data_IF_876694526704
#
_entry.id   IF_876694526704
#
_cell.length_a   1.000
_cell.length_b   1.000
_cell.length_c   1.000
_cell.angle_alpha   90.00
_cell.angle_beta   90.00
_cell.angle_gamma   90.00
#
_symmetry.space_group_name_H-M   'P 1'
#
loop_
_entity.id
_entity.type
_entity.pdbx_description
1 polymer ?
#
# COMPACT_ATOMS: atom_id res chain seq x y z
N UNK A 1 11.76 -48.27 -26.57
CA UNK A 1 13.01 -47.53 -26.55
C UNK A 1 12.32 -45.98 -26.57
N UNK A 2 11.76 -45.55 -25.37
CA UNK A 2 12.34 -44.46 -25.11
C UNK A 2 12.92 -43.24 -25.98
N UNK A 3 12.46 -41.91 -25.06
CA UNK A 3 13.05 -40.82 -25.24
C UNK A 3 12.27 -39.41 -26.39
N UNK A 4 11.91 -38.71 -25.59
CA UNK A 4 12.44 -37.54 -25.16
C UNK A 4 12.10 -36.55 -25.77
N UNK A 5 11.38 -35.50 -25.37
CA UNK A 5 11.24 -34.29 -24.98
C UNK A 5 11.79 -32.79 -25.69
N UNK A 6 11.10 -32.15 -25.23
CA UNK A 6 11.65 -30.21 -25.19
C UNK A 6 10.76 -29.44 -26.10
N UNK A 7 9.97 -28.72 -25.91
CA UNK A 7 10.04 -27.26 -24.89
C UNK A 7 10.07 -26.25 -26.30
N UNK A 8 9.41 -25.36 -26.58
CA UNK A 8 8.79 -24.00 -25.70
C UNK A 8 7.86 -23.21 -26.59
N UNK A 9 7.07 -22.71 -25.69
CA UNK A 9 6.63 -21.48 -25.47
C UNK A 9 5.31 -21.24 -24.21
N UNK A 10 6.06 -21.61 -22.76
CA UNK A 10 4.93 -20.70 -22.54
C UNK A 10 5.53 -19.38 -21.68
N UNK A 11 5.61 -18.55 -22.57
CA UNK A 11 5.89 -17.43 -22.30
C UNK A 11 4.28 -17.03 -21.87
N UNK A 12 3.40 -16.83 -20.77
CA UNK A 12 2.55 -16.20 -20.31
C UNK A 12 2.23 -14.77 -21.06
N UNK A 13 1.57 -15.03 -22.08
CA UNK A 13 1.13 -13.47 -22.86
C UNK A 13 -0.18 -13.23 -21.75
N UNK A 14 0.01 -12.67 -20.62
CA UNK A 14 -1.41 -11.88 -20.28
C UNK A 14 -2.01 -11.67 -21.09
N UNK A 15 -3.51 -11.84 -21.29
CA UNK A 15 -4.70 -12.20 -22.26
C UNK A 15 -5.21 -10.08 -21.83
N UNK A 16 -5.18 -9.64 -23.35
CA UNK A 16 -5.21 -8.26 -23.51
C UNK A 16 -6.58 -8.06 -22.36
N UNK A 17 -7.66 -8.80 -21.91
CA UNK A 17 -8.39 -7.84 -21.05
C UNK A 17 -8.03 -7.37 -19.33
N UNK A 18 -6.60 -8.63 -19.06
CA UNK A 18 -6.40 -8.53 -18.39
C UNK A 18 -5.48 -7.28 -17.50
N UNK A 19 -4.77 -7.02 -19.08
CA UNK A 19 -4.09 -5.37 -19.02
C UNK A 19 -4.78 -4.22 -19.32
N UNK A 20 -6.15 -4.60 -19.82
CA UNK A 20 -7.04 -3.19 -19.87
C UNK A 20 -7.38 -3.46 -18.05
N UNK A 21 -7.57 -4.19 -17.15
CA UNK A 21 -7.96 -4.30 -16.27
C UNK A 21 -6.94 -3.61 -14.86
N UNK A 22 -5.63 -4.03 -15.41
CA UNK A 22 -4.79 -3.54 -14.76
C UNK A 22 -4.37 -2.32 -14.96
N UNK A 23 -4.48 -1.75 -15.74
CA UNK A 23 -4.38 -0.46 -16.09
C UNK A 23 -5.58 0.58 -15.50
N UNK A 24 -6.72 0.31 -15.76
CA UNK A 24 -7.69 0.83 -14.99
C UNK A 24 -7.30 0.99 -13.51
N UNK A 25 -7.07 0.07 -13.28
CA UNK A 25 -6.48 -0.30 -11.61
C UNK A 25 -5.83 0.58 -11.19
N UNK A 26 -4.35 0.93 -12.40
CA UNK A 26 -3.56 1.75 -12.08
C UNK A 26 -3.93 3.42 -12.02
N UNK A 27 -5.26 3.52 -12.92
CA UNK A 27 -5.63 4.70 -13.20
C UNK A 27 -6.44 5.47 -12.47
N UNK A 28 -7.47 4.40 -11.46
CA UNK A 28 -8.31 4.80 -10.23
C UNK A 28 -7.82 4.83 -9.34
N UNK A 29 -5.78 4.41 -8.84
CA UNK A 29 -5.60 4.94 -7.70
C UNK A 29 -5.52 6.49 -7.69
N UNK A 30 -5.74 7.13 -6.42
CA UNK A 30 -5.53 8.84 -6.82
C UNK A 30 -3.94 9.09 -6.36
N UNK A 31 -3.87 10.42 -6.64
CA UNK A 31 -2.09 10.64 -5.92
C UNK A 31 -1.98 10.51 -4.46
N UNK A 32 -1.74 10.10 -4.10
CA UNK A 32 -0.94 10.18 -2.63
C UNK A 32 -1.23 11.62 -1.67
N UNK A 33 -2.23 11.94 -0.84
CA UNK A 33 -2.05 13.55 -0.17
C UNK A 33 -2.39 13.32 1.19
N UNK A 34 -2.06 13.90 1.84
CA UNK A 34 -2.45 13.72 3.50
C UNK A 34 -3.79 13.16 3.78
N UNK A 35 -4.93 13.65 2.77
CA UNK A 35 -6.26 13.96 3.14
C UNK A 35 -6.68 12.38 2.55
N UNK A 36 -5.71 11.92 1.94
CA UNK A 36 -6.98 10.65 0.88
C UNK A 36 -6.19 9.17 1.05
N UNK A 37 -5.61 9.07 2.25
CA UNK A 37 -4.39 7.76 2.95
C UNK A 37 -5.50 6.38 2.65
N UNK A 38 -6.53 6.74 3.29
CA UNK A 38 -7.56 5.31 3.21
C UNK A 38 -7.86 4.81 1.80
N UNK A 39 -8.57 5.88 0.98
CA UNK A 39 -8.85 5.52 -0.54
C UNK A 39 -7.73 5.34 -0.83
N UNK A 40 -6.56 5.92 -1.48
CA UNK A 40 -5.63 5.45 -1.55
C UNK A 40 -4.72 4.30 -1.43
N UNK A 41 -4.82 4.02 -0.31
CA UNK A 41 -4.13 2.38 0.45
C UNK A 41 -5.12 1.55 -0.09
N UNK A 42 -6.94 1.61 0.00
CA UNK A 42 -7.42 0.77 -0.78
C UNK A 42 -7.28 0.37 -1.83
N UNK A 43 -7.58 1.43 -2.46
CA UNK A 43 -6.58 1.63 -4.50
C UNK A 43 -5.56 0.37 -4.55
N UNK A 44 -4.92 0.68 -3.78
CA UNK A 44 -3.50 0.66 -4.23
C UNK A 44 -3.26 -1.40 -3.77
N UNK A 45 -4.01 -1.40 -2.44
CA UNK A 45 -4.18 -3.17 -2.27
C UNK A 45 -4.76 -3.95 -2.94
N UNK A 46 -5.89 -3.21 -3.92
CA UNK A 46 -6.49 -4.28 -4.69
C UNK A 46 -5.75 -3.94 -6.28
N UNK A 47 -4.66 -2.94 -6.29
CA UNK A 47 -3.65 -3.37 -7.66
C UNK A 47 -2.80 -4.47 -7.17
N UNK A 48 -2.22 -4.40 -5.85
CA UNK A 48 -1.73 -5.84 -5.77
C UNK A 48 -2.49 -6.84 -5.70
N UNK A 49 -3.62 -7.29 -5.23
CA UNK A 49 -4.61 -8.02 -5.70
C UNK A 49 -4.54 -8.79 -6.52
N UNK A 50 -4.79 -7.80 -7.71
CA UNK A 50 -4.68 -8.46 -8.93
C UNK A 50 -3.71 -9.03 -9.98
N UNK A 51 -2.58 -8.29 -8.73
CA UNK A 51 -1.07 -8.92 -9.24
C UNK A 51 -0.52 -9.74 -8.75
N UNK A 52 -1.20 -10.70 -7.95
CA UNK A 52 -1.03 -11.30 -6.72
C UNK A 52 0.17 -11.11 -6.19
N UNK A 53 0.37 -10.07 -5.74
CA UNK A 53 1.24 -9.83 -4.57
C UNK A 53 1.32 -8.96 -3.56
N UNK A 54 -0.30 -9.30 -2.97
CA UNK A 54 -0.58 -8.32 -1.99
C UNK A 54 -0.25 -9.06 -0.64
N UNK A 55 0.18 -10.28 -0.38
CA UNK A 55 0.60 -10.73 1.20
C UNK A 55 1.83 -10.62 1.08
N UNK A 56 2.82 -10.44 0.22
CA UNK A 56 4.10 -10.01 0.42
C UNK A 56 4.31 -8.45 1.24
N UNK A 57 3.16 -7.75 0.44
CA UNK A 57 3.18 -6.29 1.36
C UNK A 57 2.42 -6.64 2.95
N UNK A 58 1.56 -7.24 3.10
CA UNK A 58 0.94 -7.13 4.33
C UNK A 58 1.30 -8.56 5.46
N UNK A 59 2.09 -9.49 4.45
CA UNK A 59 2.36 -10.77 5.45
C UNK A 59 4.24 -10.55 5.56
N UNK A 60 4.57 -10.19 4.75
CA UNK A 60 5.98 -10.28 3.93
C UNK A 60 6.09 -11.62 3.43
N UNK A 61 5.41 -12.75 3.03
CA UNK A 61 5.50 -13.72 2.43
C UNK A 61 5.53 -13.63 0.85
N UNK A 62 6.77 -14.85 0.75
CA UNK A 62 7.31 -15.08 -0.68
C UNK A 62 8.02 -13.78 -1.18
N UNK A 63 8.42 -13.61 -2.51
CA UNK A 63 9.33 -12.68 -3.01
C UNK A 63 8.65 -12.08 -4.22
N UNK A 64 9.38 -10.49 -4.49
CA UNK A 64 8.96 -9.93 -5.67
C UNK A 64 9.87 -10.51 -7.00
N UNK A 65 9.72 -10.84 -8.24
CA UNK A 65 10.50 -10.72 -9.09
C UNK A 65 11.39 -9.73 -9.27
N UNK A 66 12.39 -9.68 -10.01
CA UNK A 66 13.10 -8.19 -10.23
C UNK A 66 12.26 -6.79 -10.98
N UNK A 67 11.30 -7.19 -11.60
CA UNK A 67 10.35 -6.49 -12.74
C UNK A 67 9.31 -6.10 -11.82
N UNK A 68 8.79 -7.29 -10.84
CA UNK A 68 7.69 -7.16 -10.44
C UNK A 68 7.82 -6.02 -9.40
N UNK A 69 9.09 -5.93 -8.20
CA UNK A 69 9.89 -5.26 -7.68
C UNK A 69 10.31 -3.38 -8.36
N UNK A 70 10.63 -3.54 -9.36
CA UNK A 70 10.49 -2.36 -10.25
C UNK A 70 9.42 -1.54 -10.82
N UNK A 71 8.74 -2.32 -11.43
CA UNK A 71 7.15 -2.09 -11.60
C UNK A 71 6.11 -1.17 -10.83
N UNK A 72 6.07 -2.09 -9.46
CA UNK A 72 5.24 -1.64 -7.88
C UNK A 72 6.18 -0.54 -7.83
N UNK A 73 7.38 -0.04 -7.49
CA UNK A 73 8.04 0.94 -7.03
C UNK A 73 7.99 2.10 -8.40
N UNK A 74 7.75 1.77 -9.12
CA UNK A 74 7.45 2.75 -10.12
C UNK A 74 6.18 3.57 -10.22
N UNK A 75 4.77 2.54 -10.04
CA UNK A 75 3.52 3.15 -9.31
C UNK A 75 3.79 3.82 -8.25
N UNK A 76 4.13 3.16 -7.02
CA UNK A 76 4.31 3.75 -5.74
C UNK A 76 5.00 5.37 -5.93
N UNK A 77 5.80 5.53 -6.13
CA UNK A 77 6.78 6.47 -6.77
C UNK A 77 5.77 8.08 -7.16
N UNK A 78 5.18 7.78 -8.27
CA UNK A 78 4.10 8.28 -9.43
C UNK A 78 3.05 8.66 -8.71
N UNK A 79 2.60 7.57 -7.79
CA UNK A 79 1.28 7.99 -7.32
C UNK A 79 1.64 8.93 -5.62
N UNK A 80 2.21 9.56 -5.69
CA UNK A 80 2.71 10.18 -4.32
C UNK A 80 2.73 11.43 -4.54
N UNK A 81 2.13 12.22 -3.59
CA UNK A 81 2.62 13.98 -4.08
C UNK A 81 3.66 14.36 -3.29
N UNK A 82 4.28 15.68 -4.17
CA UNK A 82 5.56 15.73 -3.58
C UNK A 82 5.61 15.90 -1.85
N UNK A 83 4.83 17.07 -1.77
CA UNK A 83 4.61 16.91 0.20
C UNK A 83 4.80 15.82 0.92
N UNK A 84 4.24 14.45 0.50
CA UNK A 84 4.15 13.63 1.08
C UNK A 84 5.63 12.51 0.32
N UNK A 85 6.33 12.40 -0.58
CA UNK A 85 7.48 11.88 -1.02
C UNK A 85 8.62 12.45 -0.10
N UNK A 86 8.67 13.85 0.11
CA UNK A 86 9.90 14.23 1.26
C UNK A 86 10.03 13.59 2.15
N UNK A 87 9.02 13.17 2.89
CA UNK A 87 8.54 12.65 4.28
C UNK A 87 8.71 11.31 4.21
N UNK A 88 8.49 10.53 2.76
CA UNK A 88 8.24 9.05 2.99
C UNK A 88 9.36 8.24 1.90
N UNK A 89 10.12 9.28 1.23
CA UNK A 89 11.02 8.34 0.63
C UNK A 89 12.19 9.47 0.56
N UNK A 90 13.40 8.77 1.25
CA UNK A 90 14.77 9.28 1.51
C UNK A 90 15.91 8.21 0.97
N UNK A 91 16.92 8.56 0.66
CA UNK A 91 17.72 7.72 0.09
C UNK A 91 18.23 7.01 0.63
N UNK A 92 18.06 6.36 1.63
CA UNK A 92 18.32 5.14 2.16
C UNK A 92 17.15 3.84 1.47
N UNK A 93 16.04 4.29 1.10
CA UNK A 93 14.77 3.10 0.66
C UNK A 93 14.46 3.47 -0.47
N UNK A 94 14.79 4.46 -1.50
CA UNK A 94 14.48 4.40 -2.73
C UNK A 94 14.22 3.16 -3.04
N UNK A 95 15.59 2.35 -3.39
CA UNK A 95 15.22 0.76 -4.01
C UNK A 95 14.60 -0.14 -4.16
N UNK A 96 14.07 -0.61 -2.87
CA UNK A 96 13.35 -1.02 -2.14
C UNK A 96 12.05 -1.36 -1.88
N UNK A 97 11.44 -1.70 -2.54
CA UNK A 97 9.73 -1.49 -2.82
C UNK A 97 9.13 -1.54 -1.59
N UNK A 98 9.22 -2.70 -0.50
CA UNK A 98 8.96 -3.29 0.71
C UNK A 98 9.33 -1.86 1.92
N UNK A 99 10.55 -1.36 1.50
CA UNK A 99 10.86 -0.53 2.47
C UNK A 99 9.67 1.33 2.01
N UNK A 100 9.44 1.19 0.94
CA UNK A 100 8.95 2.27 0.83
C UNK A 100 7.48 2.32 0.89
N UNK A 101 6.75 0.72 0.95
CA UNK A 101 5.56 0.58 1.48
C UNK A 101 5.74 0.88 2.99
N UNK A 102 6.01 0.33 3.36
CA UNK A 102 6.39 0.23 4.93
C UNK A 102 6.71 2.23 5.85
N UNK A 103 7.40 2.44 5.03
CA UNK A 103 7.42 3.68 4.78
C UNK A 103 6.43 4.94 4.96
N UNK A 104 5.09 4.48 3.32
CA UNK A 104 4.21 5.26 3.96
C UNK A 104 3.85 4.72 4.75
N UNK A 105 3.16 3.77 5.09
CA UNK A 105 2.24 3.02 6.08
C UNK A 105 2.64 3.65 7.94
N UNK A 106 3.86 3.68 7.84
CA UNK A 106 4.35 4.14 9.28
C UNK A 106 4.04 5.47 8.96
N UNK A 107 3.82 6.58 8.00
CA UNK A 107 4.28 7.95 7.87
C UNK A 107 2.77 8.42 8.16
N UNK A 108 1.61 7.69 7.76
CA UNK A 108 0.29 7.84 8.10
C UNK A 108 -0.01 7.26 9.14
N UNK A 109 0.37 5.89 9.91
CA UNK A 109 -0.06 5.37 11.20
C UNK A 109 0.54 6.84 12.66
N UNK A 110 2.08 7.62 12.23
CA UNK A 110 2.21 8.57 13.27
C UNK A 110 1.59 9.24 13.01
N UNK A 111 1.00 9.90 11.56
CA UNK A 111 0.10 11.45 11.66
C UNK A 111 -1.19 10.81 12.04
N UNK A 112 -1.19 10.14 12.32
CA UNK A 112 -2.70 9.96 13.44
C UNK A 112 -2.85 9.29 14.39
N UNK A 113 -1.56 8.83 14.66
CA UNK A 113 -1.19 8.83 16.02
C UNK A 113 -0.99 10.10 16.96
N UNK A 114 -0.15 11.18 16.46
CA UNK A 114 -0.21 12.77 16.49
C UNK A 114 -1.75 13.22 16.98
N UNK A 115 -2.27 13.02 16.16
CA UNK A 115 -3.77 13.58 15.84
C UNK A 115 -4.50 12.72 17.26
N UNK A 116 -4.34 11.32 17.45
CA UNK A 116 -4.94 10.52 18.70
C UNK A 116 -4.61 11.83 19.66
N UNK A 117 -3.15 12.06 20.15
CA UNK A 117 -2.33 12.25 21.15
C UNK A 117 -3.19 13.73 21.71
N UNK A 118 -2.73 14.74 19.79
CA UNK A 118 -3.46 16.27 20.38
C UNK A 118 -4.84 16.51 20.79
N UNK A 119 -5.54 15.63 19.63
CA UNK A 119 -6.96 15.51 19.91
C UNK A 119 -7.53 14.84 21.32
N UNK A 120 -6.89 13.82 21.73
CA UNK A 120 -6.98 13.50 23.18
C UNK A 120 -6.84 14.34 24.29
N UNK A 121 -5.67 15.26 23.75
CA UNK A 121 -5.87 16.92 24.84
C UNK A 121 -6.91 17.58 25.02
N UNK A 122 -7.55 17.48 23.64
CA UNK A 122 -8.68 18.73 23.51
C UNK A 122 -9.73 18.06 23.44
N UNK A 123 -10.18 16.54 23.30
CA UNK A 123 -11.42 16.39 23.70
C UNK A 123 -11.62 15.91 25.46
N UNK A 124 -10.51 16.30 26.21
CA UNK A 124 -10.30 16.37 27.49
C UNK A 124 -11.21 17.97 27.84
N UNK A 125 -11.03 18.72 27.29
CA UNK A 125 -11.12 20.43 27.19
C UNK A 125 -12.39 20.54 26.63
N UNK A 126 -13.25 19.82 25.67
CA UNK A 126 -14.49 19.98 25.06
C UNK A 126 -14.59 18.61 24.54
N UNK A 127 -15.66 18.01 25.60
CA UNK A 127 -16.31 17.19 25.52
C UNK A 127 -17.33 16.39 24.39
N UNK A 128 -17.54 17.27 23.72
CA UNK A 128 -18.43 17.61 22.50
C UNK A 128 -17.92 16.44 20.83
N UNK A 129 -16.51 16.53 20.85
CA UNK A 129 -16.08 15.69 19.95
C UNK A 129 -15.48 14.17 20.42
N UNK A 130 -15.68 14.31 20.84
CA UNK A 130 -15.32 12.64 21.98
C UNK A 130 -15.62 11.36 21.03
N UNK A 131 -17.22 11.42 20.94
CA UNK A 131 -17.80 9.93 20.56
C UNK A 131 -16.81 10.00 18.71
N UNK A 132 -17.51 10.69 18.02
CA UNK A 132 -16.85 10.77 16.61
C UNK A 132 -15.59 10.34 16.29
N UNK A 133 -14.57 10.88 17.40
CA UNK A 133 -13.20 10.66 17.41
C UNK A 133 -12.98 8.64 17.70
N UNK A 134 -13.08 8.63 18.92
CA UNK A 134 -13.41 7.34 19.16
C UNK A 134 -13.59 6.20 18.30
N UNK A 135 -14.73 6.15 17.26
CA UNK A 135 -15.37 5.17 16.15
C UNK A 135 -14.56 5.14 15.13
N UNK A 136 -13.80 6.25 14.71
CA UNK A 136 -12.42 6.97 13.62
C UNK A 136 -11.04 5.89 14.02
N UNK A 137 -10.49 5.97 15.36
CA UNK A 137 -9.85 5.39 16.05
C UNK A 137 -10.05 3.98 15.94
N UNK A 138 -11.31 3.49 16.98
CA UNK A 138 -11.19 2.11 16.93
C UNK A 138 -11.47 1.06 15.58
N UNK A 139 -12.11 1.99 14.27
CA UNK A 139 -11.67 1.33 12.77
C UNK A 139 -10.40 1.45 12.19
N UNK A 140 -9.26 2.13 12.88
CA UNK A 140 -8.22 1.94 12.50
C UNK A 140 -7.12 0.92 13.21
N UNK A 141 -7.38 0.93 14.63
CA UNK A 141 -6.84 0.29 15.24
C UNK A 141 -7.43 -1.11 15.35
N UNK A 142 -8.70 -1.47 14.33
CA UNK A 142 -8.87 -2.78 13.74
C UNK A 142 -8.20 -3.40 12.55
N UNK A 143 -7.91 -2.31 12.02
CA UNK A 143 -7.13 -2.34 10.81
C UNK A 143 -5.67 -3.19 10.82
N UNK A 144 -4.98 -1.84 11.99
CA UNK A 144 -3.41 -1.93 12.57
C UNK A 144 -3.69 -3.21 12.98
N UNK A 145 -4.58 -3.78 13.78
CA UNK A 145 -4.32 -5.46 14.36
C UNK A 145 -4.67 -6.43 13.24
N UNK A 146 -5.25 -6.16 12.44
CA UNK A 146 -5.40 -7.25 11.52
C UNK A 146 -4.14 -7.23 11.21
N UNK A 147 -3.22 -6.34 10.42
CA UNK A 147 -1.94 -6.18 9.70
C UNK A 147 -1.26 -6.45 10.86
N UNK A 148 -1.06 -6.48 12.32
CA UNK A 148 0.25 -7.25 13.17
C UNK A 148 0.16 -8.55 13.16
N UNK A 149 -1.12 -9.10 13.21
CA UNK A 149 -1.41 -10.20 13.48
C UNK A 149 -1.25 -12.05 12.40
N UNK A 150 -0.88 -11.43 10.89
CA UNK A 150 -0.70 -11.86 9.70
C UNK A 150 0.53 -12.00 9.83
#
# INVERSE_FOLDING_TARGET
>A
TIDSKMTTDSTSSMDKLELIYLKLAIDVVPTLTQDNYSIWHTRILNHFDILKIKDYFLEEKGALSGNQARNVRTILTAKIDAAVHVNVINHLKKDDTLLIWKAIINYFASNMLLIVREFGITSLIFPSIKSTFLDSSLMLNLQLKNYTRS
#
